data_IF_969143041961
#
_entry.id   IF_969143041961
#
_cell.length_a   1.000
_cell.length_b   1.000
_cell.length_c   1.000
_cell.angle_alpha   90.00
_cell.angle_beta   90.00
_cell.angle_gamma   90.00
#
_symmetry.space_group_name_H-M   'P 1'
#
loop_
_entity.id
_entity.type
_entity.pdbx_description
1 polymer ?
2 polymer ?
3 polymer ?
4 non-polymer ?
5 water ?
#
# COMPACT_ATOMS: atom_id res chain seq x y z
N UNK A 1 -16.63 -5.44 14.84
CA UNK A 1 -17.51 -6.65 14.79
C UNK A 1 -17.03 -7.94 14.05
N UNK A 2 -16.05 -8.73 14.50
CA UNK A 2 -15.06 -8.49 15.58
C UNK A 2 -14.16 -7.28 15.30
N UNK A 3 -13.24 -7.42 14.34
CA UNK A 3 -12.67 -6.19 13.74
C UNK A 3 -13.65 -5.54 12.76
N UNK A 4 -13.31 -5.56 11.49
CA UNK A 4 -14.47 -5.37 10.59
C UNK A 4 -15.08 -6.64 10.02
N UNK A 5 -15.41 -7.55 10.96
CA UNK A 5 -15.35 -9.01 10.73
C UNK A 5 -14.17 -9.71 11.45
N UNK A 6 -13.04 -9.64 10.74
CA UNK A 6 -11.68 -10.04 11.25
C UNK A 6 -10.87 -9.02 12.10
N UNK A 7 -10.08 -9.42 13.13
CA UNK A 7 -9.94 -10.69 13.88
C UNK A 7 -8.94 -11.72 13.44
N UNK A 8 -9.11 -12.10 12.19
CA UNK A 8 -8.12 -12.92 11.48
C UNK A 8 -7.00 -12.14 10.74
N UNK A 9 -7.11 -10.83 10.86
CA UNK A 9 -6.20 -10.00 10.06
C UNK A 9 -4.72 -10.27 10.16
N UNK A 10 -4.04 -10.00 9.06
CA UNK A 10 -2.59 -10.02 9.09
C UNK A 10 -1.89 -11.34 9.31
N UNK A 11 -2.68 -12.42 9.30
CA UNK A 11 -2.08 -13.77 9.26
C UNK A 11 -2.27 -14.42 7.89
N UNK A 12 -1.17 -14.63 7.20
CA UNK A 12 -1.36 -15.03 5.80
C UNK A 12 -1.62 -16.55 5.65
N UNK A 13 -2.66 -16.94 4.87
CA UNK A 13 -2.94 -18.37 4.66
C UNK A 13 -1.73 -19.21 4.32
N UNK A 14 -0.88 -18.70 3.41
CA UNK A 14 0.26 -19.51 2.99
C UNK A 14 1.54 -19.40 3.80
N UNK A 15 1.53 -18.50 4.80
CA UNK A 15 2.76 -18.34 5.59
C UNK A 15 2.47 -18.52 7.06
N UNK A 16 2.06 -17.47 7.79
CA UNK A 16 1.80 -17.63 9.23
C UNK A 16 0.90 -18.76 9.66
N UNK A 17 -0.21 -18.92 8.93
CA UNK A 17 -1.04 -20.10 9.21
C UNK A 17 -0.45 -21.52 9.03
N UNK A 18 0.67 -21.66 8.33
CA UNK A 18 1.28 -22.98 8.11
C UNK A 18 2.66 -23.02 8.72
N UNK A 19 2.91 -21.98 9.51
CA UNK A 19 4.23 -21.77 10.11
C UNK A 19 5.35 -21.75 9.11
N UNK A 20 5.02 -21.20 7.94
CA UNK A 20 6.09 -20.98 6.97
C UNK A 20 6.56 -19.51 6.91
N UNK A 21 7.85 -19.30 6.73
CA UNK A 21 8.35 -17.93 6.60
C UNK A 21 8.58 -17.52 5.18
N UNK A 22 8.28 -16.24 4.86
CA UNK A 22 8.80 -15.76 3.58
C UNK A 22 10.28 -15.46 3.53
N UNK A 23 10.73 -15.30 2.32
CA UNK A 23 12.15 -15.13 1.96
C UNK A 23 12.92 -14.00 2.65
N UNK A 24 12.20 -12.93 2.95
CA UNK A 24 12.87 -11.76 3.59
C UNK A 24 12.31 -11.28 4.92
N UNK A 25 11.33 -11.99 5.46
CA UNK A 25 10.77 -11.38 6.64
C UNK A 25 11.71 -11.31 7.84
N UNK A 26 12.69 -12.20 7.94
CA UNK A 26 13.77 -12.09 8.95
C UNK A 26 14.49 -10.72 9.01
N UNK A 27 14.73 -10.14 7.83
CA UNK A 27 15.26 -8.76 7.75
C UNK A 27 14.47 -7.68 8.53
N UNK A 28 13.15 -7.76 8.42
CA UNK A 28 12.27 -6.88 9.22
C UNK A 28 12.40 -7.11 10.73
N UNK A 29 12.26 -8.37 11.14
CA UNK A 29 12.33 -8.77 12.55
C UNK A 29 13.69 -8.51 13.23
N UNK A 30 14.72 -8.75 12.45
CA UNK A 30 16.04 -8.31 12.86
C UNK A 30 16.31 -6.84 12.92
N UNK A 31 15.50 -6.02 12.28
CA UNK A 31 15.72 -4.60 12.57
C UNK A 31 14.99 -4.07 13.79
N UNK A 32 14.11 -4.88 14.38
CA UNK A 32 13.31 -4.37 15.50
C UNK A 32 14.04 -4.54 16.84
N UNK A 33 15.19 -3.87 16.90
CA UNK A 33 16.27 -4.11 17.88
C UNK A 33 16.69 -5.54 18.15
N UNK A 34 16.68 -6.27 17.04
CA UNK A 34 16.74 -7.76 16.91
C UNK A 34 15.80 -8.63 17.78
N UNK A 35 15.82 -8.37 19.09
CA UNK A 35 14.86 -9.02 20.01
C UNK A 35 15.37 -9.78 21.23
N UNK A 36 16.44 -10.50 20.95
CA UNK A 36 17.21 -11.42 21.80
C UNK A 36 18.38 -11.95 20.93
N UNK B 1 8.23 -0.52 -8.05
CA UNK B 1 9.24 -0.62 -7.02
C UNK B 1 10.59 -0.68 -7.70
N UNK B 2 11.50 0.17 -7.20
CA UNK B 2 12.88 0.24 -7.67
C UNK B 2 13.79 -0.52 -6.75
N UNK B 3 14.56 -1.41 -7.37
CA UNK B 3 15.46 -2.30 -6.63
C UNK B 3 14.83 -3.31 -5.68
N UNK B 4 13.61 -3.70 -6.00
CA UNK B 4 13.05 -4.77 -5.22
C UNK B 4 13.19 -6.11 -5.92
N UNK B 5 12.44 -7.07 -5.40
CA UNK B 5 12.42 -8.40 -6.02
C UNK B 5 11.00 -8.90 -6.21
N UNK B 6 10.85 -10.00 -6.96
CA UNK B 6 9.52 -10.59 -7.18
C UNK B 6 8.88 -11.14 -5.90
N UNK B 7 7.64 -10.80 -5.70
CA UNK B 7 6.99 -11.32 -4.52
C UNK B 7 6.78 -12.82 -4.64
N UNK B 8 6.78 -13.47 -3.48
CA UNK B 8 6.24 -14.83 -3.50
C UNK B 8 4.75 -14.83 -3.62
N UNK B 9 4.27 -15.97 -4.04
CA UNK B 9 2.81 -16.13 -4.10
C UNK B 9 2.18 -16.19 -2.72
N UNK B 10 1.07 -15.49 -2.60
CA UNK B 10 0.50 -15.33 -1.26
C UNK B 10 1.24 -14.49 -0.21
N UNK B 11 2.40 -13.89 -0.59
CA UNK B 11 3.19 -13.06 0.35
C UNK B 11 2.49 -11.80 0.86
N UNK B 12 1.60 -11.28 0.05
CA UNK B 12 0.90 -10.04 0.38
C UNK B 12 -0.58 -10.05 -0.01
N UNK B 13 -1.36 -10.91 0.67
CA UNK B 13 -2.71 -11.19 0.17
C UNK B 13 -3.71 -10.07 0.34
N UNK B 14 -3.25 -8.98 0.94
CA UNK B 14 -4.09 -7.77 1.06
C UNK B 14 -3.81 -6.78 -0.06
N UNK B 15 -2.82 -7.06 -0.90
CA UNK B 15 -2.55 -6.10 -1.97
C UNK B 15 -3.66 -6.02 -2.99
N UNK B 16 -4.06 -4.81 -3.29
CA UNK B 16 -5.15 -4.62 -4.25
C UNK B 16 -4.66 -3.80 -5.46
N UNK B 17 -5.20 -4.08 -6.65
CA UNK B 17 -4.96 -3.22 -7.80
C UNK B 17 -6.14 -2.36 -8.12
N UNK B 18 -5.80 -1.10 -8.24
CA UNK B 18 -6.77 -0.13 -8.76
C UNK B 18 -6.66 0.00 -10.28
N UNK B 19 -7.77 -0.34 -10.88
CA UNK B 19 -7.70 -0.59 -12.29
C UNK B 19 -8.75 0.25 -12.98
N UNK B 20 -8.30 1.10 -13.90
CA UNK B 20 -9.43 1.64 -14.64
C UNK B 20 -9.85 0.94 -15.92
N UNK B 21 -11.15 1.01 -15.99
CA UNK B 21 -11.86 0.26 -17.01
C UNK B 21 -12.24 1.16 -18.14
N UNK B 22 -11.23 1.54 -18.90
CA UNK B 22 -11.32 2.32 -20.18
C UNK B 22 -10.79 3.75 -20.20
N UNK B 23 -9.54 3.88 -20.66
CA UNK B 23 -8.68 2.76 -21.07
C UNK B 23 -8.29 1.85 -19.91
N UNK B 24 -8.16 0.58 -20.23
CA UNK B 24 -7.65 -0.34 -19.24
C UNK B 24 -6.23 0.03 -18.80
N UNK B 25 -6.20 0.52 -17.59
CA UNK B 25 -4.86 0.69 -17.00
C UNK B 25 -4.78 0.54 -15.48
N UNK B 26 -3.61 0.13 -15.00
CA UNK B 26 -3.29 0.29 -13.56
C UNK B 26 -3.22 1.77 -13.23
N UNK B 27 -4.02 2.18 -12.24
CA UNK B 27 -3.88 3.52 -11.63
C UNK B 27 -2.90 3.60 -10.46
N UNK B 28 -3.15 2.69 -9.49
CA UNK B 28 -2.50 2.70 -8.18
C UNK B 28 -2.65 1.37 -7.47
N UNK B 29 -1.88 1.24 -6.40
CA UNK B 29 -2.13 0.15 -5.43
C UNK B 29 -3.20 0.52 -4.42
N UNK B 30 -3.47 -0.43 -3.57
CA UNK B 30 -4.48 -0.27 -2.53
C UNK B 30 -4.33 -1.46 -1.60
N UNK B 31 -5.14 -1.50 -0.54
CA UNK B 31 -5.05 -2.64 0.37
C UNK B 31 -6.41 -3.05 0.90
N UNK B 32 -6.56 -4.36 1.14
CA UNK B 32 -7.82 -4.90 1.69
C UNK B 32 -7.75 -4.93 3.22
N UNK B 33 -8.66 -4.20 3.86
CA UNK B 33 -8.64 -4.14 5.33
C UNK B 33 -9.86 -4.83 5.99
N UNK B 34 -10.86 -5.15 5.17
CA UNK B 34 -11.87 -6.12 5.61
C UNK B 34 -12.53 -6.79 4.42
N UNK B 35 -13.60 -7.59 4.59
CA UNK B 35 -14.22 -8.14 3.34
C UNK B 35 -14.91 -7.17 2.37
N UNK B 36 -15.16 -5.97 2.86
CA UNK B 36 -15.85 -4.92 2.06
C UNK B 36 -15.19 -3.52 1.86
N UNK B 37 -14.00 -3.36 2.43
CA UNK B 37 -13.32 -2.04 2.52
C UNK B 37 -11.92 -2.12 2.01
N UNK B 38 -11.70 -1.16 1.13
CA UNK B 38 -10.34 -0.97 0.62
C UNK B 38 -9.75 0.42 1.01
N UNK B 39 -8.49 0.41 1.39
CA UNK B 39 -7.72 1.64 1.71
C UNK B 39 -6.71 2.01 0.64
N UNK B 40 -6.68 3.27 0.27
CA UNK B 40 -5.75 3.75 -0.79
C UNK B 40 -5.38 5.20 -0.49
N UNK B 41 -4.57 5.80 -1.32
CA UNK B 41 -4.30 7.23 -1.26
C UNK B 41 -5.35 8.06 -1.99
N UNK B 42 -5.79 9.14 -1.34
CA UNK B 42 -6.70 10.11 -1.98
C UNK B 42 -6.26 10.68 -3.34
N UNK B 43 -4.97 10.95 -3.50
CA UNK B 43 -4.46 11.42 -4.80
C UNK B 43 -4.55 10.49 -6.06
N UNK B 44 -4.72 9.19 -5.79
CA UNK B 44 -5.13 8.23 -6.82
C UNK B 44 -6.51 8.48 -7.43
N UNK B 45 -7.37 9.08 -6.64
CA UNK B 45 -8.72 9.37 -7.16
C UNK B 45 -8.97 10.81 -7.53
N UNK B 46 -8.35 11.65 -6.73
CA UNK B 46 -8.63 13.09 -6.75
C UNK B 46 -7.37 13.94 -6.75
N UNK B 47 -7.13 14.48 -7.92
CA UNK B 47 -6.03 15.42 -8.03
C UNK B 47 -6.28 16.50 -9.07
N UNK B 48 -6.98 17.56 -8.60
CA UNK B 48 -7.30 18.71 -9.47
C UNK B 48 -6.17 19.35 -10.26
N UNK B 49 -4.96 19.59 -9.75
CA UNK B 49 -3.95 20.10 -10.69
C UNK B 49 -3.86 19.39 -12.06
N UNK B 50 -4.21 18.09 -12.06
CA UNK B 50 -4.10 17.28 -13.27
C UNK B 50 -5.43 16.89 -13.86
N UNK B 51 -6.48 17.62 -13.46
CA UNK B 51 -7.86 17.19 -13.75
C UNK B 51 -8.19 15.73 -13.54
N UNK B 52 -7.63 15.18 -12.46
CA UNK B 52 -8.01 13.83 -12.04
C UNK B 52 -9.06 13.80 -10.95
N UNK B 53 -10.15 13.16 -11.30
CA UNK B 53 -11.30 13.06 -10.42
C UNK B 53 -12.14 11.81 -10.72
N UNK B 54 -11.63 10.67 -10.27
CA UNK B 54 -12.41 9.45 -10.47
C UNK B 54 -13.54 9.22 -9.51
N UNK B 55 -14.59 8.79 -10.14
CA UNK B 55 -15.70 8.27 -9.32
C UNK B 55 -15.91 6.74 -9.40
N UNK B 56 -16.86 6.24 -8.61
CA UNK B 56 -16.97 4.78 -8.44
C UNK B 56 -17.09 3.95 -9.71
N UNK B 57 -17.99 4.42 -10.55
CA UNK B 57 -18.15 3.73 -11.82
C UNK B 57 -16.99 3.78 -12.79
N UNK B 58 -16.04 4.66 -12.52
CA UNK B 58 -14.84 4.67 -13.39
C UNK B 58 -13.84 3.56 -13.14
N UNK B 59 -14.06 2.91 -12.01
CA UNK B 59 -12.99 2.07 -11.48
C UNK B 59 -13.40 0.62 -11.17
N UNK B 60 -12.39 -0.24 -11.37
CA UNK B 60 -12.47 -1.57 -10.73
C UNK B 60 -11.34 -1.85 -9.75
N UNK B 61 -11.75 -2.51 -8.69
CA UNK B 61 -10.73 -3.10 -7.81
C UNK B 61 -10.35 -4.59 -8.09
N UNK B 62 -9.06 -4.87 -8.26
CA UNK B 62 -8.71 -6.28 -8.46
C UNK B 62 -7.86 -6.88 -7.33
N UNK B 63 -8.38 -7.97 -6.77
CA UNK B 63 -7.84 -8.58 -5.55
C UNK B 63 -7.32 -10.01 -5.74
N UNK B 64 -6.19 -10.36 -5.14
CA UNK B 64 -5.70 -11.74 -5.27
C UNK B 64 -4.64 -11.95 -6.33
N UNK B 65 -4.18 -10.83 -6.90
CA UNK B 65 -3.23 -10.89 -8.01
C UNK B 65 -1.77 -11.01 -7.75
N UNK B 66 -1.10 -11.54 -8.75
CA UNK B 66 0.34 -11.61 -8.72
C UNK B 66 0.97 -11.04 -10.00
N UNK B 67 0.51 -11.60 -11.11
CA UNK B 67 0.77 -10.98 -12.43
C UNK B 67 0.14 -9.60 -12.58
N UNK B 68 0.95 -8.68 -13.04
CA UNK B 68 0.40 -7.35 -13.37
C UNK B 68 -0.63 -7.32 -14.50
N UNK B 69 -0.25 -7.99 -15.61
CA UNK B 69 -1.12 -7.89 -16.82
C UNK B 69 -2.13 -9.01 -17.14
N UNK B 70 -1.88 -10.22 -16.65
CA UNK B 70 -2.79 -11.36 -16.83
C UNK B 70 -4.16 -11.20 -16.17
N UNK B 71 -5.24 -11.57 -16.84
CA UNK B 71 -6.40 -11.90 -16.02
C UNK B 71 -6.24 -13.28 -15.32
N UNK B 72 -6.04 -13.23 -13.99
CA UNK B 72 -5.68 -14.48 -13.26
C UNK B 72 -6.85 -15.36 -12.86
N UNK B 73 -7.21 -16.15 -13.89
CA UNK B 73 -8.55 -16.75 -14.01
C UNK B 73 -9.14 -17.50 -12.85
N UNK B 74 -8.46 -18.40 -12.17
CA UNK B 74 -9.35 -18.75 -11.04
C UNK B 74 -8.92 -18.22 -9.66
N UNK B 75 -8.13 -17.17 -9.71
CA UNK B 75 -7.40 -16.70 -8.54
C UNK B 75 -7.84 -15.29 -8.15
N UNK B 76 -7.78 -14.35 -9.10
CA UNK B 76 -8.18 -12.99 -8.72
C UNK B 76 -9.66 -12.74 -8.63
N UNK B 77 -10.06 -11.83 -7.76
CA UNK B 77 -11.44 -11.39 -7.78
C UNK B 77 -11.53 -9.92 -8.18
N UNK B 78 -12.52 -9.60 -9.00
CA UNK B 78 -12.71 -8.23 -9.47
C UNK B 78 -13.97 -7.68 -8.87
N UNK B 79 -13.84 -6.49 -8.33
CA UNK B 79 -15.01 -5.97 -7.61
C UNK B 79 -15.29 -4.56 -8.03
N UNK B 80 -16.54 -4.27 -7.79
CA UNK B 80 -17.05 -2.96 -8.12
C UNK B 80 -17.20 -2.17 -6.87
N UNK B 81 -17.10 -0.87 -7.08
CA UNK B 81 -17.16 0.06 -5.95
C UNK B 81 -18.52 0.59 -5.76
N UNK B 82 -18.93 0.62 -4.51
CA UNK B 82 -20.14 1.42 -4.31
C UNK B 82 -19.99 2.85 -3.80
N UNK B 83 -18.99 3.01 -2.95
CA UNK B 83 -18.75 4.36 -2.45
C UNK B 83 -17.29 4.66 -2.22
N UNK B 84 -16.90 5.83 -2.72
CA UNK B 84 -15.58 6.36 -2.39
C UNK B 84 -15.70 7.41 -1.30
N UNK B 85 -14.80 7.32 -0.32
CA UNK B 85 -14.70 8.35 0.72
C UNK B 85 -13.35 8.99 0.82
N UNK B 86 -13.25 10.25 0.49
CA UNK B 86 -11.92 10.89 0.66
C UNK B 86 -11.81 11.64 1.99
N UNK B 87 -10.66 11.63 2.65
CA UNK B 87 -10.60 12.54 3.83
C UNK B 87 -11.04 14.02 3.58
N UNK B 88 -12.02 14.53 4.33
CA UNK B 88 -12.53 15.91 4.07
C UNK B 88 -11.47 17.03 4.10
N UNK B 89 -10.38 16.74 4.79
CA UNK B 89 -9.21 17.64 4.80
C UNK B 89 -7.95 17.16 4.10
N UNK B 90 -8.11 16.23 3.16
CA UNK B 90 -6.99 15.98 2.25
C UNK B 90 -6.47 17.29 1.60
N UNK B 91 -5.17 17.53 1.70
CA UNK B 91 -4.61 18.76 1.14
C UNK B 91 -3.89 18.63 -0.19
N UNK B 92 -4.70 18.60 -1.25
CA UNK B 92 -4.07 18.54 -2.58
C UNK B 92 -3.53 19.87 -3.10
N UNK B 93 -3.93 20.97 -2.44
CA UNK B 93 -3.36 22.26 -2.85
C UNK B 93 -1.92 22.49 -2.50
N UNK B 94 -1.58 22.00 -1.31
CA UNK B 94 -0.18 22.15 -0.91
C UNK B 94 0.71 20.90 -0.85
N UNK B 95 0.51 20.03 0.12
CA UNK B 95 1.57 19.02 0.33
C UNK B 95 1.09 17.56 0.38
N UNK B 96 -0.17 17.34 -0.04
CA UNK B 96 -0.81 16.00 0.06
C UNK B 96 -0.95 15.48 1.47
N UNK B 97 -1.15 16.41 2.37
CA UNK B 97 -1.43 16.04 3.75
C UNK B 97 -2.81 15.36 3.88
N UNK B 98 -2.87 14.29 4.69
CA UNK B 98 -4.10 13.48 4.76
C UNK B 98 -4.48 12.82 3.44
N UNK B 99 -3.42 12.30 2.83
CA UNK B 99 -3.56 11.55 1.58
C UNK B 99 -4.13 10.11 1.81
N UNK B 100 -5.42 10.06 2.02
CA UNK B 100 -6.11 8.85 2.40
C UNK B 100 -7.56 8.87 1.88
N UNK B 101 -7.98 7.66 1.50
CA UNK B 101 -9.31 7.40 1.02
C UNK B 101 -9.69 5.96 1.31
N UNK B 102 -10.98 5.83 1.59
CA UNK B 102 -11.66 4.54 1.78
C UNK B 102 -12.59 4.21 0.65
N UNK B 103 -12.53 2.95 0.22
CA UNK B 103 -13.52 2.48 -0.76
C UNK B 103 -14.39 1.35 -0.26
N UNK B 104 -15.69 1.57 -0.36
CA UNK B 104 -16.67 0.51 -0.14
C UNK B 104 -16.98 -0.35 -1.38
N UNK B 105 -16.81 -1.67 -1.18
CA UNK B 105 -17.05 -2.61 -2.28
C UNK B 105 -18.50 -2.94 -2.37
N UNK B 106 -18.94 -3.09 -3.60
CA UNK B 106 -20.38 -3.32 -3.82
C UNK B 106 -20.98 -4.52 -3.06
N UNK B 107 -20.15 -5.56 -3.04
CA UNK B 107 -20.44 -6.74 -2.22
C UNK B 107 -19.16 -7.38 -1.78
N UNK B 108 -19.24 -8.09 -0.65
CA UNK B 108 -18.00 -8.55 -0.02
C UNK B 108 -17.17 -9.54 -0.86
N UNK B 109 -15.84 -9.46 -0.74
CA UNK B 109 -15.03 -10.53 -1.32
C UNK B 109 -14.92 -11.68 -0.37
N UNK B 110 -14.79 -12.86 -0.98
CA UNK B 110 -14.43 -14.00 -0.15
C UNK B 110 -12.96 -14.15 -0.04
N UNK B 111 -12.58 -14.49 1.19
CA UNK B 111 -11.16 -14.77 1.39
C UNK B 111 -10.72 -16.12 0.85
N UNK B 112 -9.42 -16.23 0.65
CA UNK B 112 -8.82 -17.45 0.09
C UNK B 112 -7.37 -17.51 0.46
N UNK B 113 -6.65 -18.44 -0.08
CA UNK B 113 -5.20 -18.36 0.11
C UNK B 113 -4.49 -17.10 -0.39
N UNK B 114 -5.17 -16.39 -1.30
CA UNK B 114 -4.55 -15.28 -2.06
C UNK B 114 -5.08 -13.89 -1.71
N UNK B 115 -6.14 -13.95 -0.92
CA UNK B 115 -6.99 -12.81 -0.55
C UNK B 115 -7.25 -12.84 0.96
N UNK B 116 -6.61 -11.91 1.65
CA UNK B 116 -6.72 -11.91 3.12
C UNK B 116 -6.45 -10.48 3.68
N UNK B 117 -7.25 -9.96 4.62
CA UNK B 117 -7.00 -8.56 5.01
C UNK B 117 -5.81 -8.32 5.91
N UNK B 118 -5.29 -7.13 5.77
CA UNK B 118 -4.22 -6.69 6.71
C UNK B 118 -4.80 -6.03 8.02
N UNK B 119 -4.05 -6.09 9.10
CA UNK B 119 -4.55 -5.31 10.22
C UNK B 119 -4.20 -3.82 10.23
N UNK B 120 -5.06 -3.06 10.86
CA UNK B 120 -4.73 -1.65 11.16
C UNK B 120 -4.13 -1.47 12.54
N UNK B 121 -3.14 -0.57 12.71
CA UNK B 121 -2.44 -0.52 14.00
C UNK B 121 -3.30 0.15 15.08
N UNK B 122 -3.05 -0.32 16.27
CA UNK B 122 -3.49 0.41 17.44
C UNK B 122 -2.37 1.27 17.98
N UNK B 123 -2.71 2.11 18.95
CA UNK B 123 -1.71 2.92 19.69
C UNK B 123 -0.41 2.23 20.12
N UNK B 124 -0.52 1.14 20.84
CA UNK B 124 0.76 0.54 21.19
C UNK B 124 1.53 -0.17 20.11
N UNK B 125 0.82 -0.72 19.13
CA UNK B 125 1.59 -1.18 17.96
C UNK B 125 2.27 -0.06 17.23
N UNK B 126 1.53 1.02 16.97
CA UNK B 126 2.19 2.19 16.39
C UNK B 126 3.38 2.73 17.17
N UNK B 127 3.14 2.90 18.47
CA UNK B 127 4.26 3.37 19.33
C UNK B 127 5.54 2.57 19.33
N UNK B 128 5.36 1.29 19.55
CA UNK B 128 6.48 0.34 19.44
C UNK B 128 7.21 0.17 18.13
N UNK B 129 6.46 0.27 17.03
CA UNK B 129 7.08 -0.19 15.78
C UNK B 129 7.49 0.95 14.87
N UNK B 130 6.80 2.06 15.05
CA UNK B 130 7.17 3.21 14.19
C UNK B 130 8.35 4.01 14.72
N UNK B 131 9.50 3.41 14.50
CA UNK B 131 10.75 3.98 15.00
C UNK B 131 11.84 4.01 13.96
N UNK B 132 12.59 5.09 13.92
CA UNK B 132 13.60 5.12 12.86
C UNK B 132 14.56 3.98 12.91
N UNK B 133 14.92 3.49 11.73
CA UNK B 133 15.74 2.27 11.77
C UNK B 133 14.98 0.96 11.62
N UNK B 134 13.76 0.94 12.10
CA UNK B 134 12.94 -0.26 11.86
C UNK B 134 12.48 -0.36 10.43
N UNK B 135 12.55 -1.57 9.88
CA UNK B 135 12.12 -1.78 8.50
C UNK B 135 10.69 -2.18 8.31
N UNK B 136 10.12 -1.58 7.28
CA UNK B 136 8.83 -2.04 6.83
C UNK B 136 8.92 -2.49 5.38
N UNK B 137 7.78 -2.91 4.87
CA UNK B 137 7.73 -3.52 3.55
C UNK B 137 6.71 -2.87 2.66
N UNK B 138 7.20 -2.61 1.45
CA UNK B 138 6.35 -1.98 0.43
C UNK B 138 6.20 -2.87 -0.81
N UNK B 139 4.99 -2.91 -1.29
CA UNK B 139 4.70 -3.75 -2.44
C UNK B 139 3.93 -3.00 -3.50
N UNK B 140 4.18 -3.43 -4.74
CA UNK B 140 3.36 -2.88 -5.84
C UNK B 140 3.78 -3.26 -7.25
N UNK B 141 3.00 -2.83 -8.22
CA UNK B 141 3.26 -3.14 -9.66
C UNK B 141 3.76 -1.97 -10.51
N UNK B 142 4.21 -0.93 -9.79
CA UNK B 142 4.68 0.23 -10.50
C UNK B 142 6.05 0.06 -11.09
N UNK B 143 6.44 1.18 -11.64
CA UNK B 143 7.67 1.14 -12.40
C UNK B 143 8.85 0.73 -11.62
N UNK B 144 9.68 0.09 -12.40
CA UNK B 144 10.96 -0.39 -11.91
C UNK B 144 12.06 0.65 -11.95
N UNK B 145 11.76 1.74 -12.60
CA UNK B 145 12.77 2.78 -12.79
C UNK B 145 12.12 4.13 -13.02
N UNK B 146 12.84 5.18 -12.69
CA UNK B 146 12.17 6.48 -12.64
C UNK B 146 11.35 7.00 -13.82
N UNK B 147 10.07 7.23 -13.55
CA UNK B 147 9.14 7.58 -14.65
C UNK B 147 8.48 8.97 -14.75
N UNK B 148 8.63 9.78 -13.69
CA UNK B 148 8.52 11.25 -13.92
C UNK B 148 9.87 11.84 -14.41
N UNK B 149 10.18 11.26 -15.59
CA UNK B 149 11.46 11.07 -16.32
C UNK B 149 11.54 9.69 -16.99
N UNK B 150 10.45 9.37 -17.72
CA UNK B 150 10.10 7.98 -18.12
C UNK B 150 11.17 6.98 -18.59
N UNK B 151 11.23 5.87 -17.89
CA UNK B 151 12.52 5.17 -17.92
C UNK B 151 12.68 3.80 -18.58
N UNK B 152 13.95 3.56 -18.94
CA UNK B 152 14.39 2.22 -19.39
C UNK B 152 15.06 1.27 -18.35
N UNK B 153 16.10 0.51 -18.71
CA UNK B 153 16.59 -0.58 -17.81
C UNK B 153 15.72 -1.84 -17.55
N UNK B 154 14.42 -1.68 -17.89
CA UNK B 154 13.29 -2.65 -17.96
C UNK B 154 11.84 -2.06 -17.93
N UNK B 155 11.63 -1.06 -17.08
CA UNK B 155 10.32 -0.39 -17.17
C UNK B 155 9.23 -0.81 -16.20
N UNK B 156 8.57 -1.89 -16.56
CA UNK B 156 7.43 -2.41 -15.78
C UNK B 156 7.58 -3.90 -15.40
N UNK B 157 7.11 -4.29 -14.19
CA UNK B 157 7.37 -5.67 -13.78
C UNK B 157 6.31 -6.59 -14.37
N UNK B 158 6.61 -7.86 -14.37
CA UNK B 158 5.50 -8.75 -14.79
C UNK B 158 4.64 -9.29 -13.67
N UNK B 159 5.30 -9.33 -12.53
CA UNK B 159 4.76 -9.84 -11.27
C UNK B 159 4.89 -8.76 -10.18
N UNK B 160 4.03 -8.81 -9.18
CA UNK B 160 4.20 -8.04 -7.93
C UNK B 160 5.64 -8.00 -7.35
N UNK B 161 6.12 -6.79 -7.10
CA UNK B 161 7.48 -6.65 -6.54
C UNK B 161 7.45 -6.27 -5.06
N UNK B 162 8.53 -6.53 -4.37
CA UNK B 162 8.59 -6.22 -2.95
C UNK B 162 9.91 -5.53 -2.63
N UNK B 163 9.86 -4.56 -1.74
CA UNK B 163 11.11 -4.06 -1.13
C UNK B 163 10.94 -3.76 0.39
N UNK B 164 11.98 -4.01 1.18
CA UNK B 164 11.95 -3.65 2.61
C UNK B 164 12.81 -2.42 2.90
N UNK B 165 12.21 -1.47 3.57
CA UNK B 165 12.88 -0.17 3.77
C UNK B 165 12.91 0.28 5.22
N UNK B 166 14.01 0.89 5.64
CA UNK B 166 13.99 1.50 6.99
C UNK B 166 13.20 2.80 7.13
N UNK B 167 12.50 2.93 8.25
CA UNK B 167 11.96 4.25 8.62
C UNK B 167 13.11 5.25 8.98
N UNK B 168 12.93 6.44 8.50
CA UNK B 168 13.98 7.44 8.76
C UNK B 168 13.51 8.48 9.80
N UNK B 169 14.46 8.95 10.58
CA UNK B 169 14.26 10.13 11.43
C UNK B 169 13.62 11.34 10.81
N UNK B 170 12.63 11.86 11.49
CA UNK B 170 11.98 13.06 10.98
C UNK B 170 12.82 14.28 10.59
N UNK B 171 13.89 14.64 11.36
CA UNK B 171 14.81 15.67 10.88
C UNK B 171 15.43 15.41 9.51
N UNK B 172 15.86 14.17 9.30
CA UNK B 172 16.44 13.95 7.97
C UNK B 172 15.45 13.94 6.84
N UNK B 173 14.25 13.50 7.20
CA UNK B 173 13.13 13.66 6.27
C UNK B 173 12.85 15.11 5.84
N UNK B 174 12.63 15.91 6.85
CA UNK B 174 12.39 17.31 6.56
C UNK B 174 13.57 18.07 5.90
N UNK B 175 14.80 17.76 6.29
CA UNK B 175 15.98 18.26 5.56
C UNK B 175 16.29 17.77 4.14
N UNK B 176 15.50 16.81 3.65
CA UNK B 176 15.71 16.31 2.28
C UNK B 176 14.86 17.00 1.23
N UNK B 177 13.98 17.85 1.71
CA UNK B 177 12.97 18.36 0.80
C UNK B 177 12.59 19.80 1.11
N UNK B 178 12.07 20.53 0.14
CA UNK B 178 11.45 21.84 0.40
C UNK B 178 10.01 21.79 0.75
N UNK B 179 9.38 20.61 0.63
CA UNK B 179 7.93 20.47 0.96
C UNK B 179 7.65 20.53 2.42
N UNK B 180 6.62 21.24 2.78
CA UNK B 180 6.27 21.12 4.19
C UNK B 180 5.72 19.75 4.67
N UNK B 181 6.51 19.08 5.49
CA UNK B 181 6.15 17.77 6.09
C UNK B 181 5.19 17.88 7.30
N UNK B 182 4.15 17.04 7.34
CA UNK B 182 3.32 17.13 8.53
C UNK B 182 3.47 15.92 9.45
N UNK B 183 2.80 15.99 10.58
CA UNK B 183 2.71 14.82 11.48
C UNK B 183 1.91 13.63 10.94
N UNK B 184 1.10 13.91 9.92
CA UNK B 184 0.40 12.82 9.22
C UNK B 184 1.22 12.11 8.15
N UNK B 185 2.52 12.34 8.16
CA UNK B 185 3.42 11.69 7.21
C UNK B 185 4.57 11.08 7.93
N UNK B 186 5.17 10.06 7.34
CA UNK B 186 6.50 9.69 7.74
C UNK B 186 7.30 9.42 6.48
N UNK B 187 8.62 9.37 6.63
CA UNK B 187 9.39 8.95 5.46
C UNK B 187 10.23 7.70 5.61
N UNK B 188 10.58 7.15 4.48
CA UNK B 188 11.34 5.90 4.58
C UNK B 188 12.30 5.65 3.41
N UNK B 189 13.35 4.91 3.68
CA UNK B 189 14.32 4.68 2.60
C UNK B 189 15.72 4.62 3.14
N UNK B 190 16.62 4.10 2.34
CA UNK B 190 18.01 4.10 2.80
C UNK B 190 18.72 5.43 2.60
N UNK B 191 19.65 5.71 3.49
CA UNK B 191 20.52 6.89 3.31
C UNK B 191 21.65 6.70 2.30
N UNK B 192 22.18 7.78 1.69
CA UNK B 192 23.21 7.63 0.64
C UNK B 192 24.40 6.76 0.99
N UNK B 193 24.76 6.86 2.26
CA UNK B 193 25.85 6.01 2.75
C UNK B 193 25.62 4.49 2.93
N UNK B 194 24.35 4.09 3.13
CA UNK B 194 24.17 2.74 3.69
C UNK B 194 24.32 1.56 2.73
N UNK B 195 24.63 1.88 1.47
CA UNK B 195 24.91 0.79 0.54
C UNK B 195 23.71 0.20 -0.21
N UNK B 196 22.70 -0.14 0.59
CA UNK B 196 21.42 -0.56 0.02
C UNK B 196 20.55 0.54 -0.60
N UNK B 197 19.83 0.14 -1.64
CA UNK B 197 18.86 1.01 -2.36
C UNK B 197 17.39 0.54 -2.34
N UNK B 198 16.56 1.34 -2.98
CA UNK B 198 15.20 0.85 -3.09
C UNK B 198 14.17 1.91 -2.81
N UNK B 199 13.10 1.82 -3.55
CA UNK B 199 12.04 2.81 -3.34
C UNK B 199 10.77 2.33 -4.01
N UNK B 200 9.67 2.92 -3.63
CA UNK B 200 8.52 2.90 -4.49
C UNK B 200 8.67 3.85 -5.67
N UNK B 201 7.74 3.79 -6.59
CA UNK B 201 7.88 4.53 -7.84
C UNK B 201 6.52 4.66 -8.49
N UNK B 202 6.44 5.29 -9.67
CA UNK B 202 5.08 5.49 -10.16
C UNK B 202 4.17 4.28 -10.37
N UNK B 203 2.89 4.37 -10.03
CA UNK B 203 2.05 3.17 -10.12
C UNK B 203 1.97 2.39 -8.82
N UNK B 204 2.93 2.64 -7.93
CA UNK B 204 2.90 2.09 -6.56
C UNK B 204 2.07 2.84 -5.53
N UNK B 205 1.73 4.10 -5.82
CA UNK B 205 0.96 5.02 -4.94
C UNK B 205 -0.31 4.36 -4.50
N UNK B 206 -0.68 4.67 -3.25
CA UNK B 206 -1.90 4.05 -2.75
C UNK B 206 -1.72 2.71 -2.06
N UNK B 207 -0.63 2.01 -2.37
CA UNK B 207 -0.34 0.72 -1.72
C UNK B 207 0.22 0.75 -0.29
N UNK B 208 0.29 -0.47 0.28
CA UNK B 208 0.66 -0.63 1.71
C UNK B 208 2.14 -0.56 2.07
N UNK B 209 2.44 0.20 3.16
CA UNK B 209 3.69 -0.01 3.88
C UNK B 209 3.33 -0.81 5.15
N UNK B 210 3.91 -1.99 5.28
CA UNK B 210 3.40 -2.89 6.32
C UNK B 210 4.53 -3.30 7.21
N UNK B 211 4.24 -3.65 8.44
CA UNK B 211 5.31 -4.17 9.29
C UNK B 211 4.83 -5.42 10.03
N UNK B 212 5.74 -6.28 10.40
CA UNK B 212 5.19 -7.45 11.10
C UNK B 212 5.41 -7.34 12.61
N UNK B 213 4.35 -7.48 13.37
CA UNK B 213 4.61 -7.33 14.78
C UNK B 213 5.35 -8.50 15.38
N UNK B 214 6.40 -8.17 16.12
CA UNK B 214 7.13 -9.21 16.87
C UNK B 214 6.43 -9.77 18.13
N UNK B 215 5.37 -9.13 18.56
CA UNK B 215 4.68 -9.59 19.76
C UNK B 215 3.57 -10.55 19.44
N UNK B 216 2.81 -10.22 18.41
CA UNK B 216 1.81 -11.21 18.04
C UNK B 216 1.91 -11.87 16.66
N UNK B 217 3.01 -11.62 15.93
CA UNK B 217 3.24 -12.14 14.54
C UNK B 217 2.28 -11.78 13.40
N UNK B 218 1.46 -10.77 13.65
CA UNK B 218 0.60 -10.24 12.61
C UNK B 218 1.16 -9.06 11.83
N UNK B 219 0.69 -8.98 10.60
CA UNK B 219 1.08 -7.86 9.73
C UNK B 219 0.18 -6.69 9.89
N UNK B 220 0.81 -5.55 10.09
CA UNK B 220 0.03 -4.31 10.27
C UNK B 220 0.34 -3.28 9.17
N UNK B 221 -0.68 -2.63 8.65
CA UNK B 221 -0.37 -1.52 7.73
C UNK B 221 -0.11 -0.16 8.43
N UNK B 222 1.16 0.24 8.39
CA UNK B 222 1.52 1.52 9.02
C UNK B 222 1.52 2.73 8.12
N UNK B 223 1.76 2.52 6.84
CA UNK B 223 1.70 3.63 5.91
C UNK B 223 0.95 3.35 4.60
N UNK B 224 0.63 4.40 3.86
CA UNK B 224 0.19 4.30 2.46
C UNK B 224 1.22 5.00 1.58
N UNK B 225 1.67 4.39 0.46
CA UNK B 225 2.53 5.11 -0.49
C UNK B 225 1.89 6.41 -1.00
N UNK B 226 2.58 7.48 -0.65
CA UNK B 226 1.94 8.77 -0.90
C UNK B 226 2.69 9.63 -1.90
N UNK B 227 3.95 9.92 -1.58
CA UNK B 227 4.71 10.80 -2.49
C UNK B 227 6.20 10.70 -2.34
N UNK B 228 6.92 11.32 -3.26
CA UNK B 228 8.38 11.34 -3.14
C UNK B 228 8.96 12.14 -4.29
N UNK B 229 10.24 12.38 -4.27
CA UNK B 229 10.79 13.16 -5.38
C UNK B 229 11.67 12.28 -6.24
N UNK B 230 11.15 12.01 -7.43
CA UNK B 230 11.76 10.93 -8.21
C UNK B 230 11.56 9.56 -7.62
N UNK B 231 12.39 8.65 -8.04
CA UNK B 231 12.25 7.32 -7.47
C UNK B 231 13.61 6.84 -7.18
N UNK B 232 13.90 6.53 -5.93
CA UNK B 232 15.21 5.99 -5.56
C UNK B 232 16.35 6.98 -5.83
N UNK B 233 16.02 8.26 -5.76
CA UNK B 233 17.13 9.21 -5.94
C UNK B 233 17.90 9.39 -4.70
N UNK B 234 19.24 9.41 -4.80
CA UNK B 234 20.04 9.54 -3.57
C UNK B 234 19.75 10.77 -2.73
N UNK B 235 19.67 10.58 -1.42
CA UNK B 235 19.34 11.73 -0.59
C UNK B 235 17.90 12.20 -0.62
N UNK B 236 17.06 11.49 -1.37
CA UNK B 236 15.61 11.64 -1.28
C UNK B 236 14.91 10.41 -0.64
N UNK B 237 13.70 10.63 -0.14
CA UNK B 237 13.05 9.56 0.59
C UNK B 237 11.62 9.43 0.15
N UNK B 238 11.06 8.24 0.35
CA UNK B 238 9.63 8.18 0.12
C UNK B 238 8.83 8.63 1.31
N UNK B 239 7.74 9.30 1.01
CA UNK B 239 6.77 9.69 2.01
C UNK B 239 5.47 8.88 1.93
N UNK B 240 5.01 8.60 3.14
CA UNK B 240 3.88 7.73 3.37
C UNK B 240 2.85 8.39 4.27
N UNK B 241 1.59 8.20 3.93
CA UNK B 241 0.56 8.60 4.91
C UNK B 241 0.58 7.84 6.21
N UNK B 242 0.53 8.57 7.33
CA UNK B 242 0.60 7.91 8.66
C UNK B 242 -0.75 7.31 9.04
N UNK B 243 -0.86 5.97 8.89
CA UNK B 243 -2.19 5.37 9.02
C UNK B 243 -2.80 5.47 10.43
N UNK B 244 -2.01 5.19 11.47
CA UNK B 244 -2.55 5.37 12.84
C UNK B 244 -3.05 6.80 13.19
N UNK B 245 -2.33 7.83 12.73
CA UNK B 245 -2.83 9.16 12.99
C UNK B 245 -4.15 9.50 12.34
N UNK B 246 -4.51 8.72 11.34
CA UNK B 246 -5.82 9.01 10.71
C UNK B 246 -6.87 7.94 10.96
N UNK B 247 -6.58 7.09 11.92
CA UNK B 247 -7.46 5.99 12.28
C UNK B 247 -8.85 6.34 12.82
N UNK B 248 -8.97 7.47 13.52
CA UNK B 248 -10.34 7.88 13.88
C UNK B 248 -11.25 8.20 12.73
N UNK B 249 -10.69 8.82 11.72
CA UNK B 249 -11.53 9.07 10.57
C UNK B 249 -11.93 7.75 9.91
N UNK B 250 -10.96 6.85 9.76
CA UNK B 250 -11.28 5.49 9.25
C UNK B 250 -12.39 4.76 10.01
N UNK B 251 -12.24 4.69 11.33
CA UNK B 251 -13.32 4.18 12.20
C UNK B 251 -14.63 4.90 12.12
N UNK B 252 -14.55 6.21 12.28
CA UNK B 252 -15.71 7.01 11.94
C UNK B 252 -16.41 6.65 10.65
N UNK B 253 -15.70 6.71 9.51
CA UNK B 253 -16.42 6.31 8.30
C UNK B 253 -16.86 4.83 8.15
N UNK B 254 -16.08 3.91 8.67
CA UNK B 254 -16.69 2.58 8.61
C UNK B 254 -17.77 2.22 9.67
N UNK B 255 -17.77 2.96 10.77
CA UNK B 255 -18.96 2.97 11.63
C UNK B 255 -20.21 3.73 11.13
N UNK B 256 -20.03 4.89 10.55
CA UNK B 256 -21.26 5.49 10.00
C UNK B 256 -22.05 4.80 8.89
N UNK B 257 -21.42 4.08 7.97
CA UNK B 257 -22.23 3.01 7.33
C UNK B 257 -21.56 1.77 6.73
N UNK B 258 -21.42 0.71 7.54
CA UNK B 258 -22.02 0.63 8.91
C UNK B 258 -23.47 0.09 9.08
N UNK B 259 -23.62 -1.12 8.62
CA UNK B 259 -24.92 -1.67 8.24
C UNK B 259 -24.97 -3.17 8.57
N UNK C 1 -2.28 -2.95 -22.79
CA UNK C 1 -1.25 -3.90 -22.26
C UNK C 1 -1.83 -5.05 -21.40
N UNK C 2 -2.99 -4.73 -20.87
CA UNK C 2 -3.61 -5.68 -19.96
C UNK C 2 -4.37 -6.74 -20.74
N UNK C 3 -4.22 -7.96 -20.25
CA UNK C 3 -5.17 -8.94 -20.74
C UNK C 3 -6.62 -8.56 -20.48
N UNK C 4 -7.37 -8.98 -21.44
CA UNK C 4 -8.80 -8.79 -21.50
C UNK C 4 -9.49 -9.28 -20.23
N UNK C 5 -10.31 -8.43 -19.65
CA UNK C 5 -11.10 -9.01 -18.57
C UNK C 5 -12.52 -9.38 -19.04
N UNK C 6 -13.17 -10.32 -18.32
CA UNK C 6 -14.62 -10.56 -18.56
C UNK C 6 -15.61 -9.39 -18.55
N UNK C 7 -16.46 -9.40 -19.59
CA UNK C 7 -17.45 -8.31 -19.70
C UNK C 7 -18.56 -8.23 -18.65
N UNK C 8 -18.61 -9.22 -17.76
CA UNK C 8 -19.50 -8.88 -16.64
C UNK C 8 -18.92 -7.91 -15.57
N UNK C 9 -17.66 -7.50 -15.79
CA UNK C 9 -16.98 -6.57 -14.87
C UNK C 9 -16.98 -5.09 -15.23
N UNK C 10 -17.44 -4.84 -16.46
CA UNK C 10 -17.53 -3.48 -16.98
C UNK C 10 -18.94 -2.89 -16.82
X LIG D 1 4.57 8.06 -6.43
X LIG D 1 4.72 6.95 -5.42
X LIG D 1 6.18 6.72 -5.16
X LIG D 1 6.85 7.94 -4.59
X LIG D 1 8.25 7.64 -4.18
X LIG D 1 8.50 7.06 -3.02
X LIG D 1 9.28 7.99 -4.91
X LIG D 1 2.33 5.97 -7.80
X LIG D 1 0.41 8.74 -8.32
X LIG D 1 2.63 9.31 -7.58
X LIG D 1 2.70 11.40 -8.77
X LIG D 1 3.57 10.42 -8.01
X LIG D 1 1.63 9.28 -8.72
X LIG D 1 1.39 10.72 -9.08
X LIG D 1 3.36 7.98 -7.35
X LIG D 1 2.36 6.90 -7.05
#
# INVERSE_FOLDING_TARGET
TFGSGEADCGLRPLFEKKSLEDKTERELLESYIDGR
IVEGSDAEIGMSPWQVMLFRKSPQELLCGASLISDRWVLTAAHCLLYPPWDKNFTENDLLVRIGKHSRTRYERNIEKISMLEKIYIHPRYNWRENLDRDIALMKLKKPVAFSDYIHPVCLPDRETAASLLQAGYKGRVTGWGNLKETWTANVGKGQPSVLQVVNLPIVERPVCKDSTRIRITDNMFCAGYKPDEGKRGDACEGDSGGPFVMKSPFNNRWYQMGIVSWGEGCDRDGKYGFYTHVFRLKKWIQKVIDQFGE
DFEEIPEEYL
157 C1 C2 C3 C4 C5 N6 N7 O8 O9 C10 C11 C12 C13 C14 C16 C15
#
